data_IF_904050895637
#
_entry.id   IF_904050895637
#
_cell.length_a   1.000
_cell.length_b   1.000
_cell.length_c   1.000
_cell.angle_alpha   90.00
_cell.angle_beta   90.00
_cell.angle_gamma   90.00
#
_symmetry.space_group_name_H-M   'P 1'
#
loop_
_entity.id
_entity.type
_entity.pdbx_description
1 polymer ?
#
# COMPACT_ATOMS: atom_id res chain seq x y z
N UNK A 1 12.64 15.98 23.07
CA UNK A 1 13.72 15.17 22.01
C UNK A 1 13.17 15.60 20.75
N UNK A 2 14.05 15.53 19.92
CA UNK A 2 13.54 16.02 18.32
C UNK A 2 12.85 14.59 17.92
N UNK A 3 12.23 15.28 17.07
CA UNK A 3 11.04 14.31 16.18
C UNK A 3 12.00 13.45 15.29
N UNK A 4 12.50 12.17 15.44
CA UNK A 4 13.11 11.74 14.24
C UNK A 4 12.45 10.88 12.87
N UNK A 5 11.71 10.43 12.70
CA UNK A 5 10.31 9.69 12.27
C UNK A 5 9.29 9.99 12.51
N UNK A 6 8.22 10.08 11.49
CA UNK A 6 6.66 10.16 11.23
C UNK A 6 6.32 9.25 10.82
N UNK A 7 5.21 8.39 11.59
CA UNK A 7 4.11 7.31 10.95
C UNK A 7 2.61 7.67 11.08
N UNK A 8 2.33 7.97 10.00
CA UNK A 8 0.72 8.52 9.54
C UNK A 8 -0.09 7.37 9.50
N UNK A 9 -1.48 7.66 9.56
CA UNK A 9 -2.35 6.74 10.28
C UNK A 9 -2.70 6.38 8.31
N UNK A 10 -2.36 6.91 7.54
CA UNK A 10 -2.88 6.83 5.98
C UNK A 10 -1.88 7.82 5.15
N UNK A 11 -1.71 7.29 4.10
CA UNK A 11 -0.75 8.12 2.97
C UNK A 11 -1.44 9.42 2.69
N UNK A 12 -2.15 9.48 3.28
CA UNK A 12 -3.10 10.86 2.97
C UNK A 12 -2.75 11.44 3.67
N UNK A 13 -2.77 11.69 5.04
CA UNK A 13 -1.71 12.18 6.54
C UNK A 13 -0.53 12.48 5.88
N UNK A 14 0.14 11.59 5.35
CA UNK A 14 1.81 11.33 4.91
C UNK A 14 1.79 12.64 4.66
N UNK A 15 1.45 13.34 3.19
CA UNK A 15 0.95 13.93 2.17
C UNK A 15 1.32 15.33 2.67
N UNK A 16 0.44 15.60 3.94
CA UNK A 16 0.20 16.89 4.51
C UNK A 16 1.29 17.23 5.56
N UNK A 17 1.84 15.96 6.21
CA UNK A 17 2.86 15.91 6.88
C UNK A 17 4.35 16.24 5.84
N UNK A 18 4.32 15.82 4.93
CA UNK A 18 5.44 16.26 3.82
C UNK A 18 5.27 17.26 3.23
N UNK A 19 4.31 18.04 3.24
CA UNK A 19 4.21 19.31 2.47
C UNK A 19 4.39 19.96 3.71
N UNK A 20 4.61 20.09 4.70
CA UNK A 20 4.59 21.22 6.12
C UNK A 20 6.23 20.21 6.69
N UNK A 21 6.77 19.45 6.54
CA UNK A 21 7.74 19.17 6.72
C UNK A 21 8.70 19.70 5.36
N UNK A 22 8.43 19.60 3.88
CA UNK A 22 9.51 20.08 3.59
C UNK A 22 9.61 21.91 3.48
N UNK A 23 7.98 22.51 3.60
CA UNK A 23 8.26 24.06 3.82
C UNK A 23 9.09 24.31 4.98
N UNK A 24 9.29 23.53 6.03
CA UNK A 24 9.98 23.96 7.00
C UNK A 24 11.32 23.49 7.26
N UNK A 25 12.10 22.43 5.75
CA UNK A 25 13.35 22.11 5.89
C UNK A 25 13.58 21.19 6.60
N UNK A 26 12.67 20.26 7.16
CA UNK A 26 12.84 19.07 7.74
C UNK A 26 12.95 17.67 6.79
N UNK A 27 13.62 16.79 7.10
CA UNK A 27 14.42 15.97 6.50
C UNK A 27 14.10 14.39 7.30
N UNK A 28 12.96 13.98 7.95
CA UNK A 28 12.91 12.95 8.66
C UNK A 28 12.42 11.60 7.18
N UNK A 29 12.20 10.63 7.75
CA UNK A 29 11.08 9.34 7.06
C UNK A 29 10.09 9.31 7.49
N UNK A 30 9.46 9.87 6.61
CA UNK A 30 7.42 9.96 6.73
C UNK A 30 7.34 8.39 6.56
N UNK A 31 6.44 7.51 6.70
CA UNK A 31 5.96 6.79 6.52
C UNK A 31 4.65 6.36 6.92
N UNK A 32 3.71 5.91 5.51
CA UNK A 32 1.99 6.23 5.25
C UNK A 32 1.80 4.67 5.83
N UNK A 33 0.41 4.57 5.17
CA UNK A 33 -0.44 3.33 5.05
C UNK A 33 -1.50 3.17 4.01
N UNK A 34 -1.89 1.81 3.31
CA UNK A 34 -2.73 2.09 2.28
C UNK A 34 -2.16 2.07 1.02
N UNK A 35 -0.63 2.21 0.34
CA UNK A 35 -0.23 2.12 -0.29
C UNK A 35 -0.98 2.78 -1.57
N UNK A 36 -1.20 3.95 -1.90
CA UNK A 36 -2.39 4.72 -2.68
C UNK A 36 -0.81 5.27 -3.85
N UNK A 37 -1.16 4.97 -5.32
CA UNK A 37 -0.57 5.24 -6.17
C UNK A 37 0.10 5.96 -6.18
N UNK A 38 -0.16 7.87 -5.95
CA UNK A 38 0.79 8.65 -5.17
C UNK A 38 1.82 8.47 -4.26
N UNK A 39 1.83 7.75 -3.24
CA UNK A 39 2.61 7.42 -2.51
C UNK A 39 3.51 6.57 -2.85
N UNK A 40 3.37 5.18 -4.02
CA UNK A 40 4.05 4.49 -4.59
C UNK A 40 5.06 5.66 -5.57
N UNK A 41 4.55 6.53 -5.90
CA UNK A 41 5.16 7.60 -6.76
C UNK A 41 6.09 8.90 -5.78
N UNK A 42 6.03 9.04 -4.86
CA UNK A 42 6.66 9.72 -4.10
C UNK A 42 7.56 8.90 -3.56
N UNK A 43 7.37 7.60 -2.73
CA UNK A 43 8.70 6.95 -2.09
C UNK A 43 9.77 6.36 -3.51
N UNK A 44 9.09 6.06 -4.69
CA UNK A 44 10.19 6.08 -6.19
C UNK A 44 10.82 7.73 -6.10
N UNK A 45 10.63 8.40 -5.84
CA UNK A 45 11.01 9.81 -6.02
C UNK A 45 11.76 10.40 -4.34
N UNK A 46 11.92 9.47 -3.41
CA UNK A 46 12.40 9.17 -2.35
C UNK A 46 11.80 10.80 -1.23
N UNK A 47 10.53 11.29 -1.64
CA UNK A 47 9.60 11.67 -0.71
C UNK A 47 8.76 11.49 0.41
N UNK A 48 8.93 9.89 0.47
CA UNK A 48 8.57 8.95 1.10
C UNK A 48 9.00 7.98 1.36
N UNK A 49 9.22 7.31 2.89
CA UNK A 49 10.28 6.54 3.26
C UNK A 49 9.70 5.03 2.79
N UNK A 50 8.55 4.59 3.42
CA UNK A 50 7.65 3.60 3.18
C UNK A 50 5.94 4.01 3.00
N UNK A 51 5.21 2.73 2.81
CA UNK A 51 3.92 2.81 3.39
C UNK A 51 2.99 1.14 3.20
N UNK A 52 2.36 0.62 4.04
CA UNK A 52 1.70 -0.37 4.37
C UNK A 52 1.05 -0.53 3.29
N UNK A 53 1.01 -1.70 2.18
CA UNK A 53 0.20 -2.37 1.92
C UNK A 53 -0.48 -3.52 2.36
N UNK A 54 -2.13 -3.20 1.88
CA UNK A 54 -3.06 -3.76 3.20
C UNK A 54 -3.72 -4.92 1.87
N UNK A 55 -3.34 -4.70 0.98
CA UNK A 55 -3.91 -6.04 -0.58
C UNK A 55 -5.93 -5.51 -0.42
N UNK A 56 -6.29 -4.43 -0.50
CA UNK A 56 -8.09 -4.19 -0.54
C UNK A 56 -8.59 -5.05 -1.47
N UNK A 57 -7.78 -4.96 -2.86
CA UNK A 57 -8.56 -5.54 -3.94
C UNK A 57 -8.26 -7.21 -3.26
N UNK A 58 -7.67 -7.64 -2.98
CA UNK A 58 -7.11 -9.32 -2.63
C UNK A 58 -8.88 -9.69 -1.63
N UNK A 59 -8.59 -8.55 -0.65
CA UNK A 59 -9.53 -8.58 0.82
C UNK A 59 -10.54 -8.97 -0.05
N UNK A 60 -11.40 -7.56 -1.11
CA UNK A 60 -12.68 -8.00 -1.85
C UNK A 60 -12.68 -9.31 -2.73
N UNK A 61 -12.00 -10.16 -3.45
CA UNK A 61 -12.00 -11.05 -3.96
C UNK A 61 -12.02 -11.99 -3.11
N UNK A 62 -11.23 -12.41 -1.87
CA UNK A 62 -11.31 -13.59 -1.02
C UNK A 62 -12.31 -13.16 -0.18
N UNK A 63 -13.07 -12.53 0.34
CA UNK A 63 -14.43 -12.04 0.92
C UNK A 63 -15.71 -12.85 -0.69
N UNK A 64 -15.58 -12.29 -1.24
CA UNK A 64 -17.00 -12.41 -3.08
C UNK A 64 -16.34 -13.89 -3.18
N UNK A 65 -14.97 -14.69 -3.28
CA UNK A 65 -15.00 -16.62 -3.27
C UNK A 65 -15.73 -16.66 -2.39
N UNK A 66 -15.76 -16.34 -1.01
CA UNK A 66 -16.42 -17.45 0.35
C UNK A 66 -18.03 -17.02 0.28
N UNK A 67 -18.21 -16.02 -0.11
CA UNK A 67 -19.53 -15.74 -0.71
C UNK A 67 -20.35 -16.51 -1.58
N UNK A 68 -19.54 -16.85 -2.78
CA UNK A 68 -19.98 -17.37 -3.76
C UNK A 68 -19.95 -18.68 -3.52
N UNK A 69 -18.77 -19.36 -2.83
CA UNK A 69 -18.91 -20.86 -2.11
C UNK A 69 -19.89 -21.10 -1.10
N UNK A 70 -20.22 -20.22 -0.11
CA UNK A 70 -21.60 -20.47 0.66
C UNK A 70 -22.96 -20.35 -0.31
N UNK A 71 -23.18 -20.01 -0.88
CA UNK A 71 -24.58 -19.92 -2.02
C UNK A 71 -24.03 -20.78 -3.29
N UNK A 72 -22.94 -21.65 -3.72
CA UNK A 72 -23.11 -22.29 -4.42
C UNK A 72 -23.66 -23.75 -3.75
N UNK A 73 -23.12 -24.40 -2.96
CA UNK A 73 -23.46 -25.31 -1.86
C UNK A 73 -23.64 -25.51 -0.31
N UNK A 74 -23.45 -23.99 0.13
CA UNK A 74 -23.47 -24.05 1.58
C UNK A 74 -22.34 -24.17 2.28
N UNK A 75 -21.01 -24.05 1.56
CA UNK A 75 -19.40 -24.38 1.90
C UNK A 75 -19.24 -22.94 3.37
N UNK A 76 -19.37 -22.76 4.10
CA UNK A 76 -18.46 -22.07 4.80
C UNK A 76 -16.90 -22.17 5.41
N UNK A 77 -16.66 -21.14 5.46
CA UNK A 77 -14.77 -20.58 5.82
C UNK A 77 -14.17 -21.58 6.60
N UNK A 78 -13.49 -22.34 6.95
CA UNK A 78 -12.69 -22.74 8.07
C UNK A 78 -12.59 -22.25 9.55
N UNK A 79 -12.28 -21.12 9.15
CA UNK A 79 -12.22 -20.07 10.40
C UNK A 79 -13.10 -19.04 9.85
N UNK A 80 -13.71 -18.28 11.04
CA UNK A 80 -14.25 -17.53 11.19
C UNK A 80 -13.95 -15.84 10.70
N UNK A 81 -12.84 -15.84 10.73
CA UNK A 81 -11.98 -14.63 10.17
C UNK A 81 -10.67 -15.04 9.63
N UNK A 82 -10.69 -14.39 8.16
CA UNK A 82 -9.97 -14.64 7.09
C UNK A 82 -8.37 -13.10 7.38
N UNK A 83 -7.86 -13.58 7.38
CA UNK A 83 -6.51 -12.31 7.26
C UNK A 83 -5.95 -12.17 6.36
N UNK A 84 -5.04 -11.60 5.82
CA UNK A 84 -3.96 -11.46 4.67
C UNK A 84 -3.05 -10.22 5.70
N UNK A 85 -1.92 -10.80 5.22
CA UNK A 85 -0.55 -10.42 5.93
C UNK A 85 -0.37 -8.77 5.17
N UNK A 86 -0.25 -8.16 5.95
CA UNK A 86 0.24 -6.51 5.18
C UNK A 86 1.56 -6.21 5.05
N UNK A 87 2.22 -5.91 4.05
CA UNK A 87 3.09 -5.71 3.97
C UNK A 87 4.14 -4.31 3.89
N UNK A 88 5.50 -3.92 4.64
CA UNK A 88 6.04 -3.00 4.30
C UNK A 88 6.54 -2.80 2.69
N UNK A 89 5.98 -1.97 1.58
CA UNK A 89 6.50 -1.52 0.87
C UNK A 89 7.36 0.02 0.64
N UNK A 90 8.60 -0.12 0.28
CA UNK A 90 10.02 0.82 0.41
C UNK A 90 10.19 1.18 -1.08
N UNK A 91 10.90 1.91 -1.34
CA UNK A 91 11.55 2.19 -2.61
C UNK A 91 12.24 -0.06 -3.56
N UNK A 92 12.61 -0.41 -2.36
CA UNK A 92 13.66 -1.90 -3.18
C UNK A 92 12.14 -2.82 -3.40
N UNK A 93 11.21 -2.80 -3.17
CA UNK A 93 9.69 -3.55 -3.02
C UNK A 93 8.41 -3.10 -4.17
N UNK A 94 8.74 -1.53 -4.50
CA UNK A 94 7.45 -0.95 -5.18
C UNK A 94 6.69 -1.78 -5.73
N UNK A 95 7.29 -3.09 -6.76
CA UNK A 95 6.59 -3.72 -7.96
C UNK A 95 5.44 -4.74 -7.03
N UNK A 96 5.48 -4.46 -5.35
CA UNK A 96 5.19 -5.67 -4.81
C UNK A 96 3.32 -5.42 -4.15
N UNK A 97 3.29 -4.25 -4.26
CA UNK A 97 1.84 -3.52 -4.38
C UNK A 97 1.14 -3.73 -5.13
N UNK A 98 0.20 -3.97 -4.64
CA UNK A 98 -1.35 -4.03 -5.53
C UNK A 98 -1.58 -3.52 -6.81
N UNK A 99 -1.18 -2.10 -6.10
CA UNK A 99 -1.42 -0.96 -7.41
C UNK A 99 -0.16 -0.65 -7.98
N UNK A 100 0.79 -0.99 -8.33
CA UNK A 100 2.16 -0.76 -8.70
C UNK A 100 2.08 -0.29 -10.34
N UNK A 101 1.20 -0.87 -11.10
CA UNK A 101 1.09 -0.69 -12.04
C UNK A 101 0.19 0.72 -12.83
N UNK A 102 -0.31 0.85 -11.94
CA UNK A 102 -1.74 1.86 -11.77
C UNK A 102 -0.40 3.11 -11.45
N UNK A 103 0.17 2.96 -10.64
CA UNK A 103 1.08 3.81 -10.21
C UNK A 103 2.87 4.49 -11.11
N UNK A 104 2.39 3.49 -11.83
CA UNK A 104 3.60 3.23 -12.96
C UNK A 104 4.72 3.12 -12.74
N UNK A 105 4.76 2.61 -11.84
CA UNK A 105 6.11 1.92 -11.15
C UNK A 105 6.88 0.22 -10.94
N UNK A 106 5.96 -0.39 -11.48
CA UNK A 106 5.95 -1.56 -11.96
C UNK A 106 5.39 -1.49 -13.71
N UNK A 107 5.63 -2.84 -14.25
CA UNK A 107 4.65 -3.12 -15.50
C UNK A 107 3.82 -4.42 -15.63
N UNK A 108 2.45 -4.08 -16.41
CA UNK A 108 2.19 -4.78 -16.36
C UNK A 108 2.52 -6.44 -16.90
N UNK A 109 2.18 -7.48 -16.41
CA UNK A 109 2.37 -8.61 -16.83
C UNK A 109 2.39 -8.90 -18.30
N UNK A 110 3.21 -9.11 -19.33
CA UNK A 110 2.95 -9.34 -21.01
C UNK A 110 2.98 -8.16 -21.48
N UNK A 111 3.80 -7.02 -21.05
CA UNK A 111 3.97 -5.92 -21.96
C UNK A 111 5.68 -5.91 -22.37
N UNK A 112 5.91 -6.09 -23.60
CA UNK A 112 6.81 -6.60 -24.16
C UNK A 112 7.99 -4.81 -23.46
N UNK A 113 9.46 -5.16 -23.11
CA UNK A 113 10.33 -4.45 -22.96
C UNK A 113 10.45 -4.03 -24.30
N UNK A 114 10.05 -2.64 -24.88
CA UNK A 114 10.93 -1.74 -25.79
C UNK A 114 12.19 -1.77 -26.26
#
# INVERSE_FOLDING_TARGET
>A
PPVTAIVAASDDMAFGVSEVAQANGLTMPIIGFDALPEALIAIRDGKQAATIEQFPGQQSTTAMDILLAFLADGTEPKEHDTYLEPILITKDNLADAERAVEAGVAQAEGTPTA
#
